data_IF_029185390291
#
_entry.id   IF_029185390291
#
_cell.length_a   1.000
_cell.length_b   1.000
_cell.length_c   1.000
_cell.angle_alpha   90.00
_cell.angle_beta   90.00
_cell.angle_gamma   90.00
#
_symmetry.space_group_name_H-M   'P 1'
#
loop_
_entity.id
_entity.type
_entity.pdbx_description
1 polymer ?
#
# COMPACT_ATOMS: atom_id res chain seq x y z
N UNK A 1 3.61 -16.47 10.39
CA UNK A 1 4.30 -15.98 9.06
C UNK A 1 4.75 -14.62 8.78
N UNK A 2 3.98 -13.16 9.18
CA UNK A 2 4.75 -12.24 9.16
C UNK A 2 5.95 -11.73 10.27
N UNK A 3 5.97 -12.73 11.17
CA UNK A 3 7.07 -12.42 12.41
C UNK A 3 8.75 -13.00 11.95
N UNK A 4 8.29 -14.27 10.95
CA UNK A 4 9.63 -15.04 10.34
C UNK A 4 10.27 -14.24 9.51
N UNK A 5 9.61 -13.44 8.84
CA UNK A 5 9.82 -12.67 7.71
C UNK A 5 10.31 -11.22 7.78
N UNK A 6 9.69 -10.89 8.80
CA UNK A 6 10.12 -9.48 9.60
C UNK A 6 11.34 -9.60 10.10
N UNK A 7 11.44 -10.56 11.16
CA UNK A 7 13.12 -11.27 11.18
C UNK A 7 14.20 -11.40 10.18
N UNK A 8 13.53 -11.86 9.26
CA UNK A 8 14.65 -12.28 7.74
C UNK A 8 15.36 -10.85 7.46
N UNK A 9 13.78 -10.11 6.82
CA UNK A 9 14.14 -8.79 6.12
C UNK A 9 14.77 -8.16 7.04
N UNK A 10 14.30 -7.43 8.75
CA UNK A 10 14.64 -6.78 9.05
C UNK A 10 14.70 -5.25 9.06
N UNK A 11 15.77 -4.64 9.01
CA UNK A 11 15.57 -3.28 8.34
C UNK A 11 15.24 -3.15 7.01
N UNK A 12 15.41 -3.74 6.37
CA UNK A 12 16.02 -4.10 4.92
C UNK A 12 14.37 -4.04 4.46
N UNK A 13 13.11 -4.33 4.84
CA UNK A 13 11.78 -4.89 4.31
C UNK A 13 11.64 -3.13 3.93
N UNK A 14 11.02 -3.57 2.47
CA UNK A 14 10.79 -2.31 1.48
C UNK A 14 9.90 -1.53 2.04
N UNK A 15 8.72 -1.74 2.04
CA UNK A 15 7.10 -1.63 2.78
C UNK A 15 7.06 -2.21 4.33
N UNK A 16 6.57 -0.86 5.09
CA UNK A 16 5.79 -1.21 6.76
C UNK A 16 4.82 -0.49 6.24
N UNK A 17 3.42 -0.65 7.01
CA UNK A 17 2.47 -0.42 7.31
C UNK A 17 1.55 -0.95 8.18
N UNK A 18 1.10 0.03 9.16
CA UNK A 18 -0.17 -0.40 10.33
C UNK A 18 -1.36 -0.83 9.47
N UNK A 19 -1.38 -0.44 8.25
CA UNK A 19 -2.96 -1.16 7.44
C UNK A 19 -3.51 -2.54 8.71
N UNK A 20 -4.72 -2.40 8.58
CA UNK A 20 -5.69 -3.26 9.45
C UNK A 20 -5.66 -4.62 8.85
N UNK A 21 -6.17 -6.07 9.17
CA UNK A 21 -5.40 -7.29 9.24
C UNK A 21 -6.34 -7.94 8.02
N UNK A 22 -7.01 -7.06 6.97
CA UNK A 22 -7.65 -6.99 5.95
C UNK A 22 -7.25 -6.11 4.62
N UNK A 23 -6.24 -5.64 5.10
CA UNK A 23 -5.31 -4.52 3.99
C UNK A 23 -4.77 -4.77 2.55
N UNK A 24 -4.72 -4.75 1.91
CA UNK A 24 -3.65 -4.94 1.34
C UNK A 24 -3.32 -3.74 0.40
N UNK A 25 -1.78 -3.75 0.35
CA UNK A 25 -0.70 -2.56 0.20
C UNK A 25 0.44 -2.89 -0.81
N UNK A 26 0.23 -2.90 -2.20
CA UNK A 26 1.64 -2.88 -3.07
C UNK A 26 2.38 -1.89 -3.55
N UNK A 27 3.26 -1.92 -3.58
CA UNK A 27 4.11 -1.04 -4.57
C UNK A 27 5.03 -1.41 -5.37
N UNK A 28 4.41 -0.52 -6.66
CA UNK A 28 4.56 -0.92 -8.44
C UNK A 28 5.95 0.28 -8.56
N UNK A 29 6.71 -0.51 -9.24
CA UNK A 29 7.81 0.90 -9.59
C UNK A 29 7.23 0.97 -10.87
N UNK A 30 7.82 2.15 -11.35
CA UNK A 30 7.54 2.69 -13.38
C UNK A 30 8.87 3.76 -13.27
N UNK A 31 9.85 2.99 -14.03
CA UNK A 31 11.03 3.20 -14.23
C UNK A 31 11.16 4.14 -14.90
N UNK A 32 10.00 4.04 -16.33
CA UNK A 32 9.94 5.26 -17.22
C UNK A 32 9.41 6.48 -16.93
N UNK A 33 8.59 6.17 -15.75
CA UNK A 33 8.43 8.01 -15.37
C UNK A 33 9.08 8.18 -13.91
N UNK A 34 9.79 7.60 -13.20
CA UNK A 34 11.35 7.69 -12.00
C UNK A 34 10.02 8.19 -11.11
N UNK A 35 8.91 7.36 -11.23
CA UNK A 35 7.92 6.94 -9.40
C UNK A 35 7.33 5.75 -9.62
N UNK A 36 6.99 5.72 -8.00
CA UNK A 36 6.79 4.27 -7.48
C UNK A 36 5.06 4.63 -7.68
N UNK A 37 3.98 3.84 -7.69
CA UNK A 37 3.12 3.77 -6.92
C UNK A 37 2.40 2.86 -5.98
N UNK A 38 2.05 3.58 -4.48
CA UNK A 38 1.34 2.03 -3.63
C UNK A 38 0.71 2.20 -3.71
N UNK A 39 -0.16 1.54 -3.48
CA UNK A 39 -1.78 1.25 -3.62
C UNK A 39 -1.91 0.40 -1.90
N UNK A 40 -3.09 1.29 -1.65
CA UNK A 40 -3.92 0.64 -0.36
C UNK A 40 -5.09 0.75 -0.66
N UNK A 41 -5.34 -0.73 0.01
CA UNK A 41 -7.13 -1.27 -0.51
C UNK A 41 -7.40 -1.93 1.02
N UNK A 42 -8.35 -1.53 1.53
CA UNK A 42 -9.53 -1.74 2.60
C UNK A 42 -10.67 -2.15 2.64
N UNK A 43 -11.43 -3.25 2.47
CA UNK A 43 -12.54 -3.40 2.59
C UNK A 43 -13.15 -4.71 3.29
N UNK A 44 -14.15 -4.49 3.90
CA UNK A 44 -15.14 -6.10 4.59
C UNK A 44 -15.57 -6.92 3.78
N UNK A 45 -15.10 -7.61 3.22
CA UNK A 45 -15.55 -8.99 2.82
C UNK A 45 -16.38 -9.76 3.33
N UNK A 46 -17.51 -10.90 2.87
CA UNK A 46 -17.88 -11.71 3.33
C UNK A 46 -18.39 -12.74 2.27
N UNK A 47 -17.67 -13.98 2.40
CA UNK A 47 -17.87 -14.94 1.86
C UNK A 47 -20.07 -15.26 1.59
N UNK A 48 -20.39 -15.25 0.09
CA UNK A 48 -21.63 -15.07 0.13
C UNK A 48 -22.09 -16.79 -1.19
N UNK A 49 -21.33 -17.48 -0.64
CA UNK A 49 -21.59 -18.53 -1.91
C UNK A 49 -20.14 -18.99 -1.98
N UNK A 50 -20.31 -19.98 -3.66
CA UNK A 50 -19.34 -19.88 -4.89
C UNK A 50 -20.02 -19.54 -6.15
N UNK A 51 -18.53 -19.61 -6.72
CA UNK A 51 -18.83 -19.33 -8.45
C UNK A 51 -18.20 -20.27 -8.87
N UNK A 52 -18.26 -20.80 -9.90
CA UNK A 52 -17.72 -21.79 -11.39
C UNK A 52 -17.30 -20.69 -12.10
N UNK A 53 -15.78 -20.83 -12.00
CA UNK A 53 -15.09 -20.00 -13.18
C UNK A 53 -13.71 -20.88 -13.65
N UNK A 54 -13.55 -21.36 -14.88
CA UNK A 54 -12.54 -22.10 -15.44
C UNK A 54 -12.74 -23.76 -14.97
N UNK A 55 -13.87 -24.55 -14.61
CA UNK A 55 -14.38 -25.64 -13.86
C UNK A 55 -13.83 -25.86 -12.53
N UNK A 56 -13.34 -24.64 -11.90
CA UNK A 56 -13.09 -25.05 -10.27
C UNK A 56 -14.60 -24.32 -9.41
N UNK A 57 -14.83 -24.69 -8.57
CA UNK A 57 -15.56 -23.41 -7.64
C UNK A 57 -14.66 -22.67 -6.84
N UNK A 58 -15.20 -21.77 -7.25
CA UNK A 58 -13.94 -20.85 -6.23
C UNK A 58 -15.12 -19.63 -5.29
N UNK A 59 -14.30 -19.72 -4.02
CA UNK A 59 -15.37 -18.76 -3.11
C UNK A 59 -15.59 -17.16 -3.42
N UNK A 60 -16.97 -17.00 -3.32
CA UNK A 60 -17.51 -15.74 -3.31
C UNK A 60 -17.32 -15.00 -2.63
N UNK A 61 -16.23 -13.48 -2.38
CA UNK A 61 -16.02 -12.99 -1.48
C UNK A 61 -16.95 -11.19 -1.92
N UNK A 62 -17.52 -10.93 -1.27
CA UNK A 62 -18.37 -9.83 -1.66
C UNK A 62 -18.05 -9.09 -0.23
N UNK A 63 -17.87 -7.58 -1.38
CA UNK A 63 -17.60 -6.14 -0.30
C UNK A 63 -19.06 -6.18 0.46
N UNK A 64 -18.64 -6.10 1.71
CA UNK A 64 -20.35 -5.89 2.13
C UNK A 64 -20.22 -4.41 2.96
N UNK A 65 -19.10 -3.74 3.41
CA UNK A 65 -18.87 -2.60 3.66
C UNK A 65 -17.91 -1.68 3.69
N UNK A 66 -17.80 -0.36 3.47
CA UNK A 66 -16.43 0.23 3.22
C UNK A 66 -16.30 1.06 5.00
N UNK A 67 -15.83 0.24 5.53
CA UNK A 67 -14.87 1.01 6.71
C UNK A 67 -13.72 2.10 6.23
N UNK A 68 -13.91 3.26 6.29
CA UNK A 68 -12.98 4.31 6.10
C UNK A 68 -12.02 3.77 6.79
N UNK A 69 -9.90 3.53 6.84
CA UNK A 69 -9.44 3.61 7.51
C UNK A 69 -8.54 5.51 7.67
N UNK A 70 -7.95 5.87 9.02
CA UNK A 70 -7.82 7.15 9.15
C UNK A 70 -6.14 7.04 9.62
N UNK A 71 -5.30 7.76 9.32
CA UNK A 71 -3.89 7.77 9.56
C UNK A 71 -2.77 6.76 9.84
N UNK A 72 -3.17 6.11 8.39
CA UNK A 72 -2.40 5.09 7.68
C UNK A 72 -0.96 5.40 7.72
N UNK A 73 -0.04 5.06 8.73
CA UNK A 73 1.72 4.99 8.73
C UNK A 73 1.59 3.58 7.94
N UNK A 74 2.64 4.55 6.96
CA UNK A 74 3.60 3.91 5.90
C UNK A 74 5.19 4.28 5.92
N UNK A 75 6.24 3.38 6.55
CA UNK A 75 7.15 3.44 6.09
C UNK A 75 7.75 2.72 5.01
N UNK A 76 8.44 3.39 4.16
CA UNK A 76 9.58 2.81 2.68
C UNK A 76 10.91 2.58 3.05
N UNK A 77 11.45 1.79 2.26
CA UNK A 77 13.26 1.79 2.37
C UNK A 77 13.56 1.69 0.63
N UNK A 78 13.35 2.57 -0.10
CA UNK A 78 13.46 2.84 -0.97
C UNK A 78 15.06 2.99 -1.81
N UNK A 79 15.90 2.48 -2.63
CA UNK A 79 17.49 3.06 -2.76
C UNK A 79 17.61 4.42 -3.61
N UNK A 80 16.56 4.81 -4.16
CA UNK A 80 16.42 6.23 -4.76
C UNK A 80 15.93 7.51 -3.97
N UNK A 81 16.14 8.34 -4.13
CA UNK A 81 15.68 9.83 -3.29
C UNK A 81 14.40 9.88 -3.66
N UNK A 82 13.49 9.94 -2.73
CA UNK A 82 12.74 10.57 -2.79
C UNK A 82 12.39 12.14 -2.75
N UNK A 83 11.42 12.71 -4.15
CA UNK A 83 11.38 14.00 -4.04
C UNK A 83 9.70 14.89 -3.36
N UNK A 84 9.03 13.97 -4.24
CA UNK A 84 7.73 14.22 -3.68
C UNK A 84 6.73 13.09 -3.47
N UNK A 85 5.62 13.56 -2.38
CA UNK A 85 4.41 12.38 -2.42
C UNK A 85 3.45 13.30 -2.69
N UNK A 86 2.23 12.11 -2.83
CA UNK A 86 1.22 12.75 -3.23
C UNK A 86 0.30 11.78 -3.59
N UNK A 87 -1.33 12.28 -3.20
CA UNK A 87 -2.46 10.86 -2.89
C UNK A 87 -3.12 11.62 -4.85
N UNK A 88 -2.97 10.34 -5.49
CA UNK A 88 -3.65 9.83 -6.80
C UNK A 88 -5.31 9.20 -6.40
N UNK A 89 -6.57 9.76 -7.48
CA UNK A 89 -6.13 10.86 -8.14
C UNK A 89 -6.19 12.12 -7.75
N UNK A 90 -6.50 12.63 -6.55
CA UNK A 90 -6.68 13.78 -5.62
C UNK A 90 -5.48 14.95 -5.75
N UNK A 91 -4.30 14.58 -6.15
CA UNK A 91 -3.14 15.42 -6.69
C UNK A 91 -2.83 16.14 -5.19
N UNK A 92 -3.31 15.38 -3.74
CA UNK A 92 -3.20 16.38 -2.90
C UNK A 92 -1.61 15.47 -2.51
N UNK A 93 -0.73 16.71 -2.18
CA UNK A 93 0.94 16.64 -1.73
C UNK A 93 0.47 15.77 -0.53
N UNK A 94 1.69 14.97 0.05
CA UNK A 94 1.45 14.44 1.29
C UNK A 94 3.01 14.82 1.90
N UNK A 95 3.80 15.15 3.04
CA UNK A 95 4.95 15.77 3.30
C UNK A 95 4.94 14.09 4.43
N UNK A 96 6.44 13.49 4.38
CA UNK A 96 7.30 12.48 4.71
C UNK A 96 8.30 13.40 5.49
N UNK A 97 8.82 12.28 6.22
CA UNK A 97 9.84 12.27 7.16
C UNK A 97 11.39 11.33 7.02
N UNK A 98 12.44 11.76 6.65
CA UNK A 98 13.49 10.71 6.23
C UNK A 98 14.52 10.63 7.19
N UNK A 99 14.68 9.92 7.30
CA UNK A 99 15.82 9.04 8.39
C UNK A 99 17.10 7.62 7.68
N UNK A 100 17.87 8.36 7.23
CA UNK A 100 19.13 7.90 6.41
C UNK A 100 18.29 7.50 4.67
N UNK A 101 18.04 5.83 4.96
CA UNK A 101 17.67 5.87 3.23
C UNK A 101 15.74 5.27 3.83
N UNK A 102 15.13 5.29 5.28
CA UNK A 102 13.96 5.02 4.93
C UNK A 102 13.48 6.70 5.39
N UNK A 103 12.02 6.60 4.32
CA UNK A 103 10.89 7.60 4.61
C UNK A 103 9.67 7.06 5.64
N UNK A 104 8.95 7.86 5.72
CA UNK A 104 7.78 7.84 6.73
C UNK A 104 6.72 8.86 6.21
N UNK A 105 5.71 8.56 6.02
CA UNK A 105 4.73 9.40 5.68
C UNK A 105 3.58 8.71 6.54
N UNK A 106 2.03 9.13 6.51
CA UNK A 106 0.97 9.31 6.66
C UNK A 106 0.00 9.36 5.70
N UNK A 107 -1.30 8.34 5.17
CA UNK A 107 -2.15 8.63 4.79
C UNK A 107 -3.44 8.85 4.95
N UNK A 108 -3.89 9.77 5.08
CA UNK A 108 -5.17 10.29 5.92
C UNK A 108 -6.39 9.71 5.81
N UNK A 109 -6.69 9.28 4.45
CA UNK A 109 -7.77 8.55 5.12
C UNK A 109 -7.72 7.19 3.46
N UNK A 110 -7.97 6.30 3.59
CA UNK A 110 -8.30 4.97 2.81
C UNK A 110 -9.56 4.59 3.07
N UNK A 111 -10.24 4.82 2.09
CA UNK A 111 -11.79 4.67 1.86
C UNK A 111 -12.11 3.58 0.45
N UNK A 112 -12.23 2.42 0.97
CA UNK A 112 -11.87 1.40 -0.11
C UNK A 112 -10.87 1.49 -0.85
N UNK A 113 -10.05 2.33 -1.79
CA UNK A 113 -8.79 2.60 -2.46
C UNK A 113 -8.18 3.35 -2.11
N UNK A 114 -7.05 4.10 -2.27
CA UNK A 114 -6.28 5.14 -2.38
C UNK A 114 -4.87 4.86 -2.59
N UNK A 115 -4.10 5.83 -3.65
CA UNK A 115 -2.95 5.71 -3.95
C UNK A 115 -1.79 6.99 -3.78
N UNK A 116 -0.88 6.55 -3.91
CA UNK A 116 0.11 7.58 -3.22
C UNK A 116 0.98 6.99 -4.28
N UNK A 117 1.45 8.56 -5.30
CA UNK A 117 3.01 8.70 -6.16
C UNK A 117 3.89 8.84 -5.38
N UNK A 118 5.04 8.15 -5.67
CA UNK A 118 5.86 8.47 -4.93
C UNK A 118 7.48 8.73 -5.90
N UNK A 119 7.34 10.66 -6.19
CA UNK A 119 8.20 10.42 -7.63
C UNK A 119 9.78 10.55 -6.79
N UNK A 120 10.61 10.16 -7.75
CA UNK A 120 11.97 9.69 -7.35
C UNK A 120 13.09 10.42 -8.13
N UNK A 121 14.17 10.41 -7.87
CA UNK A 121 15.49 10.83 -8.49
C UNK A 121 15.87 9.70 -9.90
N UNK A 122 15.81 10.08 -11.33
CA UNK A 122 15.85 9.42 -12.05
C UNK A 122 17.36 8.63 -11.18
N UNK A 123 17.57 7.26 -12.16
CA UNK A 123 18.98 6.46 -11.75
C UNK A 123 19.82 7.00 -12.46
#
# INVERSE_FOLDING_TARGET
MRYAVDQLLGREKTLVTDLADRGITTLTKQPGESRYIQHLLFAHTTNRGTFTWEGRENPMEVIEDIVPLYGVNVSLNLPERVKSLYLAPQKTRLHFQREGERITYQVPKVDCHQMVVIDVEPM
#
